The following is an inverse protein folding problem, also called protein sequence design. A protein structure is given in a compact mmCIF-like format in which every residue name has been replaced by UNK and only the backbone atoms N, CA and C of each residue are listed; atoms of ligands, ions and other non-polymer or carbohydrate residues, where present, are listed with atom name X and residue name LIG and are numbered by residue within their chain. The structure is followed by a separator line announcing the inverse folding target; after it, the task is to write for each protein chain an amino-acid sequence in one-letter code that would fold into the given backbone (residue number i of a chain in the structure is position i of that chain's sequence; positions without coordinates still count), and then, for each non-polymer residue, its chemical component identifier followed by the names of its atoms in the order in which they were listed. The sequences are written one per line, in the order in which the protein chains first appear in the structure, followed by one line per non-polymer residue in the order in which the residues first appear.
data_IF_793073813249
#
_entry.id   IF_793073813249
#
_cell.length_a   1.000
_cell.length_b   1.000
_cell.length_c   1.000
_cell.angle_alpha   90.00
_cell.angle_beta   90.00
_cell.angle_gamma   90.00
#
_symmetry.space_group_name_H-M   'P 1'
#
loop_
_entity.id
_entity.type
_entity.pdbx_description
1 polymer ?
#
# COMPACT_ATOMS: atom_id res chain seq x y z
N UNK A 1 9.52 14.98 -10.77
CA UNK A 1 10.43 14.00 -11.70
C UNK A 1 10.81 12.48 -11.44
N UNK A 2 10.35 11.60 -12.52
CA UNK A 2 10.85 10.65 -12.35
C UNK A 2 12.13 10.02 -12.24
N UNK A 3 12.16 8.93 -10.99
CA UNK A 3 13.25 8.65 -10.28
C UNK A 3 13.70 7.15 -11.07
N UNK A 4 14.84 6.54 -11.01
CA UNK A 4 15.05 5.33 -11.64
C UNK A 4 14.13 4.22 -11.27
N UNK A 5 13.99 3.86 -10.16
CA UNK A 5 12.88 3.01 -9.63
C UNK A 5 11.29 3.69 -10.53
N UNK A 6 10.78 4.67 -10.62
CA UNK A 6 9.43 4.89 -11.38
C UNK A 6 9.68 4.55 -12.78
N UNK A 7 10.83 4.66 -13.07
CA UNK A 7 10.98 4.06 -15.02
C UNK A 7 11.11 2.65 -14.74
N UNK A 8 11.84 1.68 -13.58
CA UNK A 8 11.58 0.32 -12.98
C UNK A 8 9.97 -0.15 -13.54
N UNK A 9 9.18 0.28 -12.44
CA UNK A 9 7.86 0.18 -12.25
C UNK A 9 7.31 0.45 -13.52
N UNK A 10 7.59 1.56 -14.31
CA UNK A 10 6.59 1.70 -15.18
C UNK A 10 7.31 0.24 -16.36
N UNK A 11 8.61 0.06 -16.66
CA UNK A 11 8.65 -1.04 -17.18
C UNK A 11 8.11 -2.26 -16.95
N UNK A 12 8.24 -2.52 -15.60
CA UNK A 12 7.34 -3.68 -14.95
C UNK A 12 5.67 -3.56 -15.23
N UNK A 13 5.33 -2.45 -15.38
CA UNK A 13 3.74 -2.44 -15.37
C UNK A 13 3.63 -2.96 -17.04
N UNK A 14 4.23 -2.31 -18.22
CA UNK A 14 4.37 -2.59 -19.13
C UNK A 14 3.93 -4.06 -20.10
N UNK A 15 4.93 -4.67 -18.78
CA UNK A 15 5.29 -6.05 -19.25
C UNK A 15 4.00 -7.27 -18.51
N UNK A 16 3.93 -6.46 -17.92
CA UNK A 16 2.56 -7.28 -16.76
C UNK A 16 0.96 -6.89 -17.74
N UNK A 17 0.85 -5.56 -18.53
CA UNK A 17 -0.31 -5.90 -19.20
C UNK A 17 0.21 -6.86 -20.76
N UNK A 18 1.66 -6.77 -21.22
CA UNK A 18 1.38 -7.51 -22.27
C UNK A 18 1.21 -9.21 -22.17
N UNK A 19 1.61 -9.45 -20.78
CA UNK A 19 1.23 -10.80 -20.29
C UNK A 19 0.05 -11.24 -20.20
N UNK A 20 -0.93 -10.52 -20.08
CA UNK A 20 -2.50 -10.85 -20.08
C UNK A 20 -3.09 -10.89 -19.02
N UNK A 21 -4.13 -11.01 -18.75
CA UNK A 21 -4.92 -10.47 -17.44
C UNK A 21 -4.29 -11.48 -16.21
N UNK A 22 -3.75 -12.16 -16.27
CA UNK A 22 -3.45 -12.83 -15.04
C UNK A 22 -2.05 -12.25 -14.53
N UNK A 23 -1.10 -12.29 -15.47
CA UNK A 23 0.48 -11.55 -14.99
C UNK A 23 -0.57 -9.79 -15.12
N UNK A 24 -1.99 -8.77 -15.55
CA UNK A 24 -2.01 -8.08 -15.14
C UNK A 24 -2.81 -8.07 -13.20
N UNK A 25 -3.16 -9.18 -12.89
CA UNK A 25 -3.80 -9.65 -11.86
C UNK A 25 -2.58 -9.41 -11.01
N UNK A 26 -1.96 -10.23 -10.86
CA UNK A 26 -0.19 -10.32 -10.16
C UNK A 26 0.35 -8.68 -10.01
N UNK A 27 0.33 -7.98 -11.34
CA UNK A 27 0.43 -6.70 -10.63
C UNK A 27 0.22 -5.92 -10.07
N UNK A 28 -1.42 -5.67 -10.45
CA UNK A 28 -2.47 -5.11 -9.45
C UNK A 28 -2.32 -5.15 -8.06
N UNK A 29 -2.15 -6.62 -7.46
CA UNK A 29 -2.02 -6.87 -6.10
C UNK A 29 -0.59 -6.76 -5.47
N UNK A 30 0.43 -6.64 -6.23
CA UNK A 30 1.80 -6.40 -5.57
C UNK A 30 1.73 -4.74 -5.82
N UNK A 31 1.43 -4.19 -6.78
CA UNK A 31 1.38 -2.21 -6.33
C UNK A 31 0.14 -2.32 -4.81
N UNK A 32 -0.42 -2.46 -5.17
CA UNK A 32 -1.52 -1.96 -3.99
C UNK A 32 -1.15 -2.30 -2.78
N UNK A 33 -0.19 -3.83 -2.69
CA UNK A 33 0.29 -3.72 -1.18
C UNK A 33 1.52 -2.85 -1.37
N UNK A 34 1.71 -2.61 -1.79
CA UNK A 34 3.19 -1.71 -1.86
C UNK A 34 2.62 -0.49 -1.90
N UNK A 35 1.67 0.34 -2.31
CA UNK A 35 1.55 1.84 -2.16
C UNK A 35 0.64 1.77 -0.85
N UNK A 36 -0.03 0.51 -0.40
CA UNK A 36 -0.77 0.24 1.17
C UNK A 36 0.14 0.93 2.08
N UNK A 37 1.47 0.16 1.98
CA UNK A 37 2.77 -0.20 3.01
C UNK A 37 3.41 1.42 2.97
N UNK A 38 3.47 2.21 1.61
CA UNK A 38 4.17 3.23 1.68
C UNK A 38 3.45 4.30 2.16
N UNK A 39 2.29 4.44 1.82
CA UNK A 39 0.79 5.34 2.74
C UNK A 39 0.58 5.25 4.21
N UNK A 40 0.75 4.09 4.87
CA UNK A 40 0.68 3.58 6.10
C UNK A 40 1.69 4.82 6.56
N UNK A 41 2.77 4.35 5.76
CA UNK A 41 4.66 5.35 6.59
C UNK A 41 4.01 6.72 6.15
N UNK A 42 3.67 6.90 5.18
CA UNK A 42 3.99 8.23 4.97
C UNK A 42 2.77 9.17 5.95
N UNK A 43 1.64 8.80 6.19
CA UNK A 43 0.96 9.09 6.94
C UNK A 43 1.41 9.24 8.57
N UNK A 44 1.83 7.92 8.82
CA UNK A 44 2.45 8.44 10.35
C UNK A 44 3.62 8.97 10.12
N UNK A 45 4.13 9.19 9.07
CA UNK A 45 4.97 10.67 9.38
C UNK A 45 4.46 11.87 9.39
N UNK A 46 3.37 11.88 8.59
CA UNK A 46 2.75 13.39 8.88
C UNK A 46 2.30 13.45 9.81
N UNK A 47 1.73 12.77 10.64
CA UNK A 47 1.26 12.73 12.20
C UNK A 47 2.45 13.22 13.32
N UNK A 48 3.76 12.70 13.16
CA UNK A 48 4.82 12.98 13.70
C UNK A 48 4.79 12.09 14.71
N UNK A 49 4.28 10.63 14.42
CA UNK A 49 4.18 9.58 15.14
C UNK A 49 5.81 8.68 14.73
N UNK A 50 6.34 8.14 15.76
CA UNK A 50 7.09 7.07 15.57
C UNK A 50 6.42 6.02 15.41
N UNK A 51 7.30 4.41 15.08
CA UNK A 51 6.17 3.32 14.85
C UNK A 51 5.92 2.94 16.06
N UNK A 52 6.82 3.29 17.36
CA UNK A 52 6.54 3.06 18.66
C UNK A 52 5.11 3.88 19.10
N UNK A 53 5.19 4.78 19.38
CA UNK A 53 4.17 5.39 19.85
C UNK A 53 2.97 5.33 18.61
N UNK A 54 2.98 4.74 17.25
CA UNK A 54 1.87 4.89 16.47
C UNK A 54 1.23 2.88 17.27
N UNK A 55 2.50 2.06 17.75
CA UNK A 55 2.26 0.78 18.42
C UNK A 55 1.24 1.00 19.73
N UNK A 56 1.46 1.47 20.47
CA UNK A 56 1.11 2.61 22.04
C UNK A 56 -0.58 2.44 21.41
N UNK A 57 -0.47 3.36 20.35
CA UNK A 57 -1.85 3.78 19.88
C UNK A 57 -3.12 3.41 19.45
N UNK A 58 -2.37 2.26 18.76
CA UNK A 58 -2.95 0.92 17.98
C UNK A 58 -3.20 0.22 18.82
N UNK A 59 -2.67 -0.40 19.42
CA UNK A 59 -2.62 -1.60 19.80
C UNK A 59 -1.83 -2.46 19.13
N UNK A 60 -1.07 -2.02 17.84
CA UNK A 60 -0.58 -3.06 17.14
C UNK A 60 1.01 -3.11 17.54
N UNK A 61 1.77 -4.13 17.63
CA UNK A 61 3.11 -4.28 18.02
C UNK A 61 3.89 -3.35 16.96
N UNK A 62 5.15 -2.88 17.58
CA UNK A 62 5.79 -2.43 17.01
C UNK A 62 6.78 -3.07 15.94
N UNK A 63 6.68 -4.22 16.00
CA UNK A 63 7.25 -5.52 14.90
C UNK A 63 6.32 -5.40 14.04
N UNK A 64 5.18 -5.77 14.19
CA UNK A 64 4.14 -5.77 13.24
C UNK A 64 4.11 -4.70 12.40
N UNK A 65 4.31 -3.20 12.83
CA UNK A 65 3.99 -2.24 12.17
C UNK A 65 5.30 -2.00 11.42
N UNK A 66 6.28 -2.55 11.64
CA UNK A 66 7.68 -2.17 10.91
C UNK A 66 7.84 -3.23 9.67
N UNK A 67 6.75 -4.36 10.10
CA UNK A 67 6.61 -5.21 8.62
C UNK A 67 5.81 -4.85 7.67
N UNK A 68 4.80 -4.26 8.06
CA UNK A 68 3.81 -3.48 7.00
C UNK A 68 4.23 -2.76 6.63
N UNK A 69 4.94 -1.91 7.47
CA UNK A 69 5.69 -0.59 6.66
C UNK A 69 6.44 -0.82 5.47
N UNK A 70 7.16 -1.81 5.29
CA UNK A 70 8.30 -2.89 4.54
C UNK A 70 8.13 -3.46 3.80
N UNK A 71 6.57 -3.49 3.46
CA UNK A 71 5.70 -4.24 2.78
C UNK A 71 6.15 -5.74 2.47
N UNK A 72 6.26 -6.45 4.02
CA UNK A 72 7.05 -7.69 4.35
C UNK A 72 5.77 -8.83 4.79
N UNK A 73 4.68 -8.03 5.28
CA UNK A 73 3.27 -8.96 5.74
C UNK A 73 2.03 -8.01 5.13
N UNK A 74 0.71 -8.90 4.88
CA UNK A 74 -0.53 -8.28 4.17
C UNK A 74 -0.82 -8.37 5.41
N UNK A 75 -1.37 -7.33 5.98
CA UNK A 75 -2.34 -7.31 6.85
C UNK A 75 -3.50 -7.47 6.82
N UNK A 76 -4.88 -7.99 7.62
CA UNK A 76 -5.77 -8.41 7.77
C UNK A 76 -6.50 -6.65 7.33
N UNK A 77 -7.79 -6.47 6.95
CA UNK A 77 -8.64 -5.36 6.90
C UNK A 77 -8.45 -4.62 8.39
N UNK A 78 -8.90 -5.71 9.37
CA UNK A 78 -9.04 -5.63 10.51
C UNK A 78 -7.89 -4.88 11.43
N UNK A 79 -6.61 -5.75 11.13
CA UNK A 79 -5.38 -5.15 11.37
C UNK A 79 -5.25 -3.25 10.86
N UNK A 80 -5.33 -3.32 9.68
CA UNK A 80 -5.48 -1.65 8.63
C UNK A 80 -5.81 -0.76 9.61
N UNK A 81 -7.98 -1.19 10.13
CA UNK A 81 -8.67 -0.40 10.75
C UNK A 81 -7.81 0.38 11.74
N UNK A 82 -7.65 -0.74 12.89
CA UNK A 82 -6.69 -0.36 14.04
C UNK A 82 -5.61 0.74 13.70
N UNK A 83 -4.89 -0.11 13.13
CA UNK A 83 -3.23 0.75 12.43
C UNK A 83 -4.07 2.16 12.13
N UNK A 84 -4.55 2.27 11.51
CA UNK A 84 -5.13 3.71 10.83
C UNK A 84 -5.80 4.76 11.38
N UNK A 85 -6.81 4.39 12.44
CA UNK A 85 -7.78 4.83 13.62
C UNK A 85 -7.61 6.29 13.98
N UNK A 86 -5.63 5.99 14.54
CA UNK A 86 -5.00 6.70 15.36
C UNK A 86 -4.56 8.00 14.40
N UNK A 87 -4.30 7.27 13.35
CA UNK A 87 -3.43 8.19 12.07
C UNK A 87 -4.79 9.03 11.39
N UNK A 88 -6.30 9.03 12.18
CA UNK A 88 -7.51 9.48 11.39
C UNK A 88 -7.72 9.53 9.75
N UNK A 89 -7.44 8.02 9.63
CA UNK A 89 -7.66 7.08 8.09
C UNK A 89 -8.71 6.12 8.60
N UNK A 90 -8.80 5.90 7.21
CA UNK A 90 -9.68 4.04 7.23
C UNK A 90 -9.83 3.49 6.18
N UNK A 91 -9.81 2.12 6.19
CA UNK A 91 -9.85 1.03 5.11
C UNK A 91 -10.84 1.58 3.81
N UNK A 92 -10.67 1.81 2.89
CA UNK A 92 -12.19 1.87 1.73
C UNK A 92 -11.78 1.78 0.35
N UNK A 93 -12.36 1.55 -0.36
CA UNK A 93 -12.43 1.04 -1.82
C UNK A 93 -12.25 2.29 -2.68
N UNK A 94 -11.49 2.27 -3.66
CA UNK A 94 -11.73 3.50 -4.62
C UNK A 94 -11.73 3.04 -5.97
N UNK A 95 -13.05 3.39 -6.71
CA UNK A 95 -13.29 3.41 -7.77
C UNK A 95 -12.62 3.75 -8.71
N UNK A 96 -12.19 2.70 -9.85
CA UNK A 96 -10.87 3.46 -10.94
C UNK A 96 -12.19 3.91 -11.97
N UNK A 97 -10.95 4.70 -12.85
CA UNK A 97 -11.71 5.79 -14.07
C UNK A 97 -12.32 5.24 -14.86
N UNK A 98 -13.27 5.57 -15.31
CA UNK A 98 -13.89 4.82 -16.66
C UNK A 98 -12.64 4.25 -17.87
N UNK A 99 -11.40 5.03 -17.72
CA UNK A 99 -10.06 4.57 -19.22
C UNK A 99 -9.73 3.41 -18.29
N UNK A 100 -9.51 3.30 -17.23
CA UNK A 100 -8.50 2.17 -16.45
C UNK A 100 -9.73 1.00 -16.85
N UNK A 101 -11.39 1.17 -16.62
CA UNK A 101 -12.12 -0.14 -17.18
C UNK A 101 -11.72 -0.82 -18.68
N UNK A 102 -11.40 -0.04 -19.39
CA UNK A 102 -11.72 0.20 -20.94
C UNK A 102 -10.55 -1.20 -20.82
N UNK A 103 -9.62 -1.20 -20.33
CA UNK A 103 -8.30 -2.04 -20.70
C UNK A 103 -8.72 -3.65 -19.23
N UNK A 104 -9.81 -4.00 -18.85
CA UNK A 104 -10.01 -5.13 -18.52
C UNK A 104 -10.88 -6.14 -19.26
#
# INVERSE_FOLDING_TARGET
MATKFDDYISEVEERAKAGGPEALARWDAFNAHYAMAREVRELRKERHLTQKQLAAASGINQAEISRIERGQTNPTASTLAALLAPLGARVGVVQREKRDLAHV
#
